data_IF_332842582844
#
_entry.id   IF_332842582844
#
_cell.length_a   1.000
_cell.length_b   1.000
_cell.length_c   1.000
_cell.angle_alpha   90.00
_cell.angle_beta   90.00
_cell.angle_gamma   90.00
#
_symmetry.space_group_name_H-M   'P 1'
#
loop_
_entity.id
_entity.type
_entity.pdbx_description
1 polymer ?
#
# COMPACT_ATOMS: atom_id res chain seq x y z
N UNK A 1 5.32 -15.51 -16.84
CA UNK A 1 4.62 -16.09 -15.61
C UNK A 1 4.53 -15.33 -14.50
N UNK A 2 3.37 -15.20 -14.32
CA UNK A 2 2.95 -14.10 -13.50
C UNK A 2 2.51 -14.72 -11.80
N UNK A 3 4.11 -14.34 -11.69
CA UNK A 3 4.61 -14.90 -10.16
C UNK A 3 3.97 -14.05 -9.25
N UNK A 4 3.42 -14.71 -7.96
CA UNK A 4 2.19 -14.37 -6.95
C UNK A 4 3.30 -12.86 -5.84
N UNK A 5 3.14 -11.42 -5.33
CA UNK A 5 4.33 -11.54 -4.70
C UNK A 5 4.44 -11.93 -3.71
N UNK A 6 3.57 -13.00 -2.82
CA UNK A 6 3.70 -13.55 -2.00
C UNK A 6 4.75 -14.66 -2.04
N UNK A 7 5.01 -15.25 -3.38
CA UNK A 7 6.24 -16.18 -3.67
C UNK A 7 7.52 -15.57 -4.00
N UNK A 8 7.83 -14.38 -4.28
CA UNK A 8 8.76 -13.59 -4.38
C UNK A 8 9.34 -13.28 -2.94
N UNK A 9 8.63 -13.19 -2.17
CA UNK A 9 8.86 -12.79 -0.68
C UNK A 9 8.93 -13.78 0.19
N UNK A 10 8.47 -14.78 -0.25
CA UNK A 10 8.82 -15.76 0.71
C UNK A 10 10.50 -16.42 -0.40
N UNK A 11 10.47 -16.47 -1.18
CA UNK A 11 11.86 -17.09 -2.01
C UNK A 11 12.96 -16.37 -1.31
N UNK A 12 12.57 -14.82 -1.23
CA UNK A 12 13.50 -13.70 -0.63
C UNK A 12 13.92 -14.14 1.06
N UNK A 13 12.88 -14.69 1.64
CA UNK A 13 13.04 -14.92 2.74
C UNK A 13 14.18 -16.04 2.75
N UNK A 14 14.13 -17.32 2.25
CA UNK A 14 15.04 -18.39 2.07
C UNK A 14 16.44 -18.40 2.16
N UNK A 15 16.81 -16.87 1.04
CA UNK A 15 18.26 -16.86 1.19
C UNK A 15 18.74 -16.70 2.16
N UNK A 16 20.32 -16.97 1.86
CA UNK A 16 21.64 -16.65 3.05
C UNK A 16 21.25 -14.95 3.01
N UNK A 17 21.69 -14.63 4.49
CA UNK A 17 21.50 -13.20 4.77
C UNK A 17 22.70 -12.47 4.58
N UNK A 18 23.50 -12.91 3.58
CA UNK A 18 24.63 -12.31 2.44
C UNK A 18 24.20 -11.99 1.38
N UNK A 19 22.91 -13.06 0.96
CA UNK A 19 22.26 -12.80 -0.41
C UNK A 19 21.07 -12.17 -0.48
N UNK A 20 20.47 -11.70 0.68
CA UNK A 20 19.11 -11.21 1.09
C UNK A 20 20.36 -9.37 0.93
N UNK A 21 21.18 -9.10 1.75
CA UNK A 21 21.87 -8.10 1.51
C UNK A 21 22.44 -7.43 0.03
N UNK A 22 22.84 -8.57 -0.49
CA UNK A 22 22.88 -7.98 -2.13
C UNK A 22 22.11 -7.88 -2.99
N UNK A 23 20.95 -8.61 -2.28
CA UNK A 23 19.75 -8.05 -3.36
C UNK A 23 18.78 -6.81 -2.80
N UNK A 24 18.88 -7.17 -1.76
CA UNK A 24 18.49 -5.52 -1.13
C UNK A 24 19.06 -4.04 -1.78
N UNK A 25 20.69 -4.45 -1.81
CA UNK A 25 21.40 -3.40 -2.34
C UNK A 25 21.16 -3.13 -3.94
N UNK A 26 20.93 -3.83 -4.56
CA UNK A 26 20.64 -4.28 -6.02
C UNK A 26 19.26 -3.55 -6.07
N UNK A 27 18.15 -3.76 -5.28
CA UNK A 27 17.03 -3.13 -5.35
C UNK A 27 17.19 -1.76 -5.31
N UNK A 28 18.02 -1.10 -3.88
CA UNK A 28 17.93 -0.38 -3.84
C UNK A 28 18.59 1.12 -4.88
N UNK A 29 19.64 0.15 -5.72
CA UNK A 29 20.50 0.59 -6.38
C UNK A 29 19.39 0.73 -7.80
N UNK A 30 18.81 -0.26 -7.97
CA UNK A 30 17.74 -0.15 -8.99
C UNK A 30 16.78 1.02 -8.70
N UNK A 31 16.09 1.56 -7.31
CA UNK A 31 14.75 1.91 -6.51
C UNK A 31 15.70 3.78 -7.04
N UNK A 32 17.25 3.97 -7.12
CA UNK A 32 17.92 5.35 -7.17
C UNK A 32 17.94 5.46 -9.10
N UNK A 33 17.32 4.78 -9.80
CA UNK A 33 17.08 4.96 -10.95
C UNK A 33 15.91 5.20 -11.73
N UNK A 34 15.32 4.41 -10.49
CA UNK A 34 13.34 5.23 -10.82
C UNK A 34 13.54 6.41 -10.40
N UNK A 35 12.90 7.25 -12.08
CA UNK A 35 12.86 8.63 -11.85
C UNK A 35 11.29 8.82 -11.47
N UNK A 36 11.42 8.60 -9.91
CA UNK A 36 10.16 8.96 -9.30
C UNK A 36 9.93 10.23 -9.27
N UNK A 37 9.25 11.28 -9.96
CA UNK A 37 8.67 12.73 -9.78
C UNK A 37 8.42 13.09 -8.08
N UNK A 38 9.34 14.35 -7.93
CA UNK A 38 9.19 14.56 -5.93
C UNK A 38 7.74 14.59 -5.91
N UNK A 39 7.30 14.07 -4.84
CA UNK A 39 6.19 14.16 -4.47
C UNK A 39 6.10 15.69 -3.21
N UNK A 40 5.50 16.56 -4.54
CA UNK A 40 4.80 17.86 -4.18
C UNK A 40 3.72 17.98 -3.11
N UNK A 41 4.25 19.17 -2.42
CA UNK A 41 3.13 19.53 -1.57
C UNK A 41 1.52 19.45 -1.79
N UNK A 42 1.53 19.58 -3.22
CA UNK A 42 0.17 19.85 -3.83
C UNK A 42 -0.63 18.38 -4.25
N UNK A 43 0.38 17.52 -4.31
CA UNK A 43 0.18 16.11 -4.72
C UNK A 43 0.00 15.25 -3.76
N UNK A 44 0.54 15.53 -2.44
CA UNK A 44 0.17 15.02 -1.41
C UNK A 44 -1.10 15.87 -1.03
N UNK A 45 -1.28 16.69 -0.66
CA UNK A 45 -2.50 17.29 -0.11
C UNK A 45 -4.14 16.81 -1.34
N UNK A 46 -3.63 16.91 -2.34
CA UNK A 46 -4.52 16.30 -3.19
C UNK A 46 -4.93 14.41 -2.48
N UNK A 47 -3.90 13.67 -2.61
CA UNK A 47 -3.75 12.61 -2.36
C UNK A 47 -4.98 11.81 -0.61
N UNK A 48 -4.13 13.31 0.44
CA UNK A 48 -5.14 13.31 1.25
C UNK A 48 -6.24 13.53 1.47
N UNK A 49 -6.98 14.40 0.65
CA UNK A 49 -8.48 14.70 0.68
C UNK A 49 -8.81 13.58 -0.22
N UNK A 50 -8.24 12.90 -0.81
CA UNK A 50 -9.02 11.75 -1.82
C UNK A 50 -9.30 10.63 -0.53
N UNK A 51 -8.18 10.12 0.25
CA UNK A 51 -8.55 9.54 1.15
C UNK A 51 -9.37 9.96 2.51
N UNK A 52 -9.44 11.11 2.28
CA UNK A 52 -10.62 11.55 3.76
C UNK A 52 -11.67 11.45 3.17
N UNK A 53 -12.36 11.64 2.07
CA UNK A 53 -13.44 11.60 1.41
C UNK A 53 -13.60 9.87 0.63
N UNK A 54 -12.73 8.90 0.58
CA UNK A 54 -13.16 7.56 1.13
C UNK A 54 -13.43 7.45 2.95
N UNK A 55 -12.60 7.72 3.61
CA UNK A 55 -13.20 7.25 4.91
C UNK A 55 -14.29 7.89 5.46
N UNK A 56 -14.67 8.84 4.69
CA UNK A 56 -16.41 9.56 5.14
C UNK A 56 -17.22 9.09 4.69
N UNK A 57 -17.32 8.55 3.39
CA UNK A 57 -18.35 7.56 2.68
C UNK A 57 -18.22 6.30 3.09
N UNK A 58 -17.49 5.30 3.89
CA UNK A 58 -17.32 4.10 4.78
C UNK A 58 -17.76 4.46 5.83
N UNK A 59 -17.52 5.66 6.53
CA UNK A 59 -18.54 6.05 8.06
C UNK A 59 -19.58 5.92 7.75
N UNK A 60 -20.30 6.95 6.72
CA UNK A 60 -21.49 7.03 5.88
C UNK A 60 -22.45 5.47 5.91
N UNK A 61 -21.61 4.78 5.10
CA UNK A 61 -21.55 3.31 5.16
C UNK A 61 -21.97 2.68 5.90
N UNK A 62 -21.26 2.27 7.58
CA UNK A 62 -20.67 2.04 8.26
C UNK A 62 -22.53 2.64 9.42
N UNK A 63 -22.61 3.99 9.34
CA UNK A 63 -23.57 4.56 10.22
C UNK A 63 -24.86 3.70 9.82
N UNK A 64 -25.45 3.74 8.50
CA UNK A 64 -26.42 3.49 7.65
C UNK A 64 -26.66 1.90 8.16
N UNK A 65 -25.69 1.22 8.12
CA UNK A 65 -25.76 -0.28 8.49
C UNK A 65 -26.49 -0.62 9.87
N UNK A 66 -25.81 -0.05 10.72
CA UNK A 66 -25.89 0.11 11.82
C UNK A 66 -27.39 0.62 12.81
N UNK A 67 -27.62 1.83 11.99
CA UNK A 67 -29.19 1.91 11.91
C UNK A 67 -29.90 1.34 11.21
N UNK A 68 -29.91 0.67 10.39
CA UNK A 68 -30.68 -0.26 9.42
C UNK A 68 -30.74 -1.84 10.83
N UNK A 69 -29.61 -2.36 11.08
CA UNK A 69 -29.78 -3.24 12.32
C UNK A 69 -30.84 -2.91 13.65
N UNK A 70 -30.49 -1.62 14.16
CA UNK A 70 -31.25 -1.28 15.08
C UNK A 70 -32.70 -0.92 15.27
N UNK A 71 -33.29 -0.97 13.66
CA UNK A 71 -35.21 -0.74 13.27
C UNK A 71 -35.35 -2.52 13.09
N UNK A 72 -34.41 -3.69 12.93
CA UNK A 72 -35.05 -4.58 12.88
C UNK A 72 -34.70 -5.90 14.10
N UNK A 73 -34.56 -5.34 15.08
CA UNK A 73 -34.04 -6.18 16.42
C UNK A 73 -34.99 -5.57 17.67
#
# INVERSE_FOLDING_TARGET
>A
MNVAPQHILEAFNQLPEIEKHALASEIIKQMVMLDIPPLTDKALAEIADALFLEHDKTEAQDAEAKARRSLTG
#
